data_IF_156260956075
#
_entry.id   IF_156260956075
#
_cell.length_a   1.000
_cell.length_b   1.000
_cell.length_c   1.000
_cell.angle_alpha   90.00
_cell.angle_beta   90.00
_cell.angle_gamma   90.00
#
_symmetry.space_group_name_H-M   'P 1'
#
loop_
_entity.id
_entity.type
_entity.pdbx_description
1 polymer ?
#
# COMPACT_ATOMS: atom_id res chain seq x y z
N UNK A 1 11.22 9.82 -17.76
CA UNK A 1 9.77 8.96 -17.11
C UNK A 1 9.73 8.14 -16.14
N UNK A 2 8.82 8.56 -15.08
CA UNK A 2 8.92 7.41 -13.65
C UNK A 2 7.47 6.58 -13.91
N UNK A 3 7.82 5.25 -13.69
CA UNK A 3 6.64 4.68 -13.53
C UNK A 3 6.71 4.59 -11.87
N UNK A 4 4.97 4.32 -11.59
CA UNK A 4 4.49 4.68 -10.70
C UNK A 4 3.27 3.36 -10.27
N UNK A 5 3.74 2.02 -11.21
CA UNK A 5 2.88 0.54 -11.31
C UNK A 5 3.83 -0.14 -11.15
N UNK A 6 3.45 -1.15 -11.10
CA UNK A 6 4.17 -2.64 -10.83
C UNK A 6 3.86 -3.60 -12.54
N UNK A 7 3.39 -2.60 -13.38
CA UNK A 7 3.07 -3.29 -14.48
C UNK A 7 3.63 -1.53 -15.63
N UNK A 8 4.09 -2.26 -16.93
CA UNK A 8 4.34 -1.13 -17.75
C UNK A 8 3.17 -0.37 -18.13
N UNK A 9 2.77 0.89 -18.46
CA UNK A 9 1.64 1.46 -18.93
C UNK A 9 1.69 0.89 -19.93
N UNK A 10 0.02 0.32 -20.54
CA UNK A 10 -0.39 0.04 -22.45
C UNK A 10 0.45 0.53 -23.44
N UNK A 11 0.96 1.90 -23.02
CA UNK A 11 1.16 2.90 -24.68
C UNK A 11 2.67 3.07 -23.98
N UNK A 12 3.42 2.60 -23.37
CA UNK A 12 4.27 3.18 -22.72
C UNK A 12 5.69 2.91 -23.67
N UNK A 13 5.48 2.16 -25.16
CA UNK A 13 6.21 2.07 -26.57
C UNK A 13 5.98 3.44 -27.62
N UNK A 14 4.86 3.88 -27.24
CA UNK A 14 4.57 5.05 -27.93
C UNK A 14 5.45 6.28 -27.55
N UNK A 15 5.75 6.69 -25.87
CA UNK A 15 5.89 7.87 -25.45
C UNK A 15 7.66 7.06 -25.21
N UNK A 16 8.33 7.68 -26.04
CA UNK A 16 9.81 7.66 -26.46
C UNK A 16 10.74 8.51 -25.14
N UNK A 17 10.67 7.87 -24.08
CA UNK A 17 11.62 8.56 -22.63
C UNK A 17 12.80 8.41 -23.39
N UNK A 18 13.87 9.22 -22.67
CA UNK A 18 15.04 9.06 -22.54
C UNK A 18 15.60 8.55 -21.81
N UNK A 19 14.80 8.41 -20.57
CA UNK A 19 15.27 7.63 -19.26
C UNK A 19 14.12 6.84 -19.11
N UNK A 20 13.41 5.90 -18.68
CA UNK A 20 12.60 4.85 -18.12
C UNK A 20 12.69 4.64 -16.49
N UNK A 21 12.16 5.24 -15.55
CA UNK A 21 12.51 4.40 -14.10
C UNK A 21 11.58 3.49 -13.66
N UNK A 22 12.14 2.51 -13.25
CA UNK A 22 11.08 1.54 -13.43
C UNK A 22 11.26 0.50 -12.23
N UNK A 23 10.72 -0.20 -11.12
CA UNK A 23 10.77 -0.77 -10.11
C UNK A 23 11.20 -2.23 -10.62
N UNK A 24 11.43 -2.67 -9.82
CA UNK A 24 13.00 -3.58 -9.56
C UNK A 24 11.74 -4.94 -10.19
N UNK A 25 12.49 -5.61 -11.16
CA UNK A 25 11.28 -6.90 -11.32
C UNK A 25 10.86 -6.55 -12.34
N UNK A 26 10.21 -5.51 -13.32
CA UNK A 26 9.56 -5.07 -14.58
C UNK A 26 10.48 -4.78 -15.97
N UNK A 27 11.88 -5.14 -15.61
CA UNK A 27 13.11 -5.24 -17.09
C UNK A 27 12.16 -5.76 -17.94
N UNK A 28 12.18 -7.19 -17.48
CA UNK A 28 11.83 -8.26 -18.86
C UNK A 28 10.58 -7.80 -19.21
N UNK A 29 9.35 -7.28 -18.84
CA UNK A 29 8.41 -7.24 -19.43
C UNK A 29 8.42 -5.53 -20.31
N UNK A 30 9.33 -4.79 -19.65
CA UNK A 30 9.71 -3.43 -20.63
C UNK A 30 10.20 -3.92 -22.02
N UNK A 31 10.98 -4.89 -21.55
CA UNK A 31 12.10 -5.83 -22.62
C UNK A 31 11.27 -6.19 -24.05
N UNK A 32 10.02 -7.01 -23.42
CA UNK A 32 8.93 -7.26 -24.21
C UNK A 32 8.04 -6.38 -24.69
N UNK A 33 7.80 -5.59 -24.42
CA UNK A 33 7.27 -4.23 -25.18
C UNK A 33 8.02 -3.34 -25.73
N UNK A 34 9.26 -3.65 -26.09
CA UNK A 34 10.27 -2.97 -27.08
C UNK A 34 11.00 -1.96 -26.69
N UNK A 35 10.85 -1.88 -25.39
CA UNK A 35 11.90 -0.85 -24.60
C UNK A 35 13.20 -0.99 -24.69
N UNK A 36 14.09 -0.07 -24.79
CA UNK A 36 15.52 -0.82 -24.84
C UNK A 36 15.59 -0.43 -23.80
N UNK A 37 16.93 -1.94 -23.39
CA UNK A 37 17.63 -1.83 -21.79
C UNK A 37 18.73 -0.82 -21.49
N UNK A 38 18.89 0.14 -22.50
CA UNK A 38 20.01 0.86 -21.98
C UNK A 38 18.95 2.20 -21.36
N UNK A 39 17.67 2.24 -21.38
CA UNK A 39 17.09 3.48 -21.25
C UNK A 39 16.51 3.03 -19.57
N UNK A 40 16.47 1.60 -19.19
CA UNK A 40 15.62 1.36 -17.81
C UNK A 40 16.84 1.64 -16.60
N UNK A 41 15.97 2.23 -15.62
CA UNK A 41 16.80 2.67 -14.55
C UNK A 41 15.49 2.15 -13.62
N UNK A 42 16.40 1.03 -12.93
CA UNK A 42 15.42 -0.36 -12.10
C UNK A 42 15.49 0.55 -10.67
N UNK A 43 15.52 1.78 -10.10
CA UNK A 43 15.63 2.31 -8.94
C UNK A 43 14.56 1.90 -8.12
N UNK A 44 13.73 1.77 -8.71
CA UNK A 44 12.26 1.70 -7.66
C UNK A 44 11.25 3.07 -7.72
N UNK A 45 10.08 2.73 -6.99
CA UNK A 45 9.15 3.51 -6.87
C UNK A 45 9.47 5.01 -6.09
N UNK A 46 10.22 6.29 -6.30
CA UNK A 46 10.30 7.02 -5.58
C UNK A 46 9.44 7.56 -4.37
N UNK A 47 9.48 7.43 -2.97
CA UNK A 47 8.70 7.46 -2.12
C UNK A 47 9.11 8.45 -1.09
N UNK A 48 7.97 9.20 -0.04
CA UNK A 48 9.05 10.62 0.73
C UNK A 48 9.49 9.96 1.51
N UNK A 49 10.97 10.58 2.07
CA UNK A 49 11.59 10.27 3.23
C UNK A 49 11.14 10.00 4.15
N UNK A 50 9.68 10.77 4.72
CA UNK A 50 8.55 10.14 5.97
C UNK A 50 8.28 9.29 5.83
N UNK A 51 8.14 7.96 4.38
CA UNK A 51 8.09 6.82 4.73
C UNK A 51 8.97 5.70 5.29
N UNK A 52 10.17 6.25 5.11
CA UNK A 52 11.67 5.57 5.41
C UNK A 52 12.33 6.06 6.76
N UNK A 53 11.72 7.57 7.07
CA UNK A 53 13.17 8.03 8.41
C UNK A 53 12.34 8.49 9.25
N UNK A 54 10.60 9.03 9.47
CA UNK A 54 10.60 9.98 10.50
C UNK A 54 9.09 9.53 10.69
N UNK A 55 8.00 8.72 10.69
CA UNK A 55 7.05 7.75 10.59
C UNK A 55 7.07 7.56 12.37
N UNK A 56 5.85 7.65 13.23
CA UNK A 56 5.82 7.64 14.21
C UNK A 56 4.69 7.23 14.90
N UNK A 57 4.92 6.57 16.15
CA UNK A 57 3.45 5.95 16.50
C UNK A 57 2.82 6.81 17.16
N UNK A 58 1.18 6.96 16.60
CA UNK A 58 0.30 7.69 17.10
C UNK A 58 -0.78 7.10 18.05
N UNK A 59 -0.01 5.86 18.90
CA UNK A 59 -1.72 4.60 19.16
C UNK A 59 -1.99 5.58 20.46
N UNK A 60 -0.79 6.39 20.91
CA UNK A 60 -1.05 6.93 22.10
C UNK A 60 -2.43 8.22 22.27
N UNK A 61 -1.93 9.31 21.27
CA UNK A 61 -2.81 10.04 20.72
C UNK A 61 -3.77 9.72 20.10
N UNK A 62 -4.40 8.26 19.74
CA UNK A 62 -5.11 7.84 19.37
C UNK A 62 -6.45 7.14 20.19
N UNK A 63 -5.72 7.13 21.87
CA UNK A 63 -6.04 6.47 22.97
C UNK A 63 -6.14 4.77 22.25
N UNK A 64 -5.44 4.10 21.65
CA UNK A 64 -5.30 2.85 21.08
C UNK A 64 -4.04 2.54 22.55
N UNK A 65 -4.46 1.33 23.40
CA UNK A 65 -3.87 0.62 24.33
C UNK A 65 -2.90 -0.93 23.35
N UNK A 66 -3.36 -1.65 23.87
CA UNK A 66 -3.04 -3.33 23.27
C UNK A 66 -3.67 -3.42 22.09
N UNK A 67 -5.03 -3.05 21.65
CA UNK A 67 -5.74 -4.05 20.66
C UNK A 67 -4.87 -3.74 19.28
N UNK A 68 -5.13 -5.18 18.93
CA UNK A 68 -4.56 -4.89 17.12
C UNK A 68 -5.38 -3.48 16.59
N UNK A 69 -4.12 -2.95 15.82
CA UNK A 69 -5.10 -1.58 14.91
C UNK A 69 -4.99 -2.34 13.50
N UNK A 70 -6.25 -1.98 12.93
CA UNK A 70 -5.92 -2.31 11.44
C UNK A 70 -6.24 -1.17 10.66
N UNK A 71 -5.70 -0.39 9.73
CA UNK A 71 -5.78 0.91 9.18
C UNK A 71 -6.37 0.02 7.35
N UNK A 72 -7.06 0.88 7.47
CA UNK A 72 -7.92 0.76 6.15
C UNK A 72 -7.91 2.07 5.17
N UNK A 73 -6.85 2.03 3.98
CA UNK A 73 -6.65 3.22 3.07
C UNK A 73 -7.33 2.57 1.69
N UNK A 74 -8.48 3.23 1.24
CA UNK A 74 -9.06 3.80 0.13
C UNK A 74 -8.81 4.42 -1.48
N UNK A 75 -8.02 5.06 -0.99
CA UNK A 75 -7.67 6.32 -1.72
C UNK A 75 -8.32 7.70 -1.88
N UNK A 76 -8.54 8.56 -2.44
CA UNK A 76 -9.16 9.36 -2.61
C UNK A 76 -10.37 9.33 -3.02
N UNK A 77 -10.93 7.78 -3.46
CA UNK A 77 -12.45 7.89 -4.00
C UNK A 77 -12.88 6.56 -3.53
N UNK A 78 -12.91 6.58 -2.14
CA UNK A 78 -13.80 5.58 -1.23
C UNK A 78 -14.71 5.07 -2.15
N UNK A 79 -14.60 3.21 -1.90
CA UNK A 79 -16.04 2.47 -3.20
C UNK A 79 -17.09 2.03 -2.15
N UNK A 80 -18.12 2.00 -2.21
CA UNK A 80 -19.16 1.76 -1.48
C UNK A 80 -19.40 0.24 -0.65
N UNK A 81 -18.71 -0.01 -0.77
CA UNK A 81 -18.31 -1.80 0.01
C UNK A 81 -18.02 -1.85 1.27
N UNK A 82 -17.37 -0.43 1.35
CA UNK A 82 -16.16 -0.95 2.67
C UNK A 82 -17.10 -1.37 4.14
N UNK A 83 -18.31 -0.14 3.86
CA UNK A 83 -19.19 -0.21 5.36
C UNK A 83 -19.52 -1.73 5.90
N UNK A 84 -19.46 -2.64 4.67
CA UNK A 84 -19.91 -3.95 4.95
C UNK A 84 -18.74 -4.88 5.57
N UNK A 85 -17.65 -4.05 5.33
CA UNK A 85 -16.41 -4.53 5.70
C UNK A 85 -16.00 -4.40 7.24
N UNK A 86 -16.16 -3.34 7.58
CA UNK A 86 -16.19 -2.66 8.30
C UNK A 86 -16.78 -3.13 9.52
N UNK A 87 -17.80 -3.13 9.37
CA UNK A 87 -19.16 -3.88 10.43
C UNK A 87 -18.39 -4.95 10.79
N UNK A 88 -17.76 -5.80 9.70
CA UNK A 88 -17.58 -7.77 9.94
C UNK A 88 -16.14 -7.28 10.95
N UNK A 89 -15.28 -6.41 10.32
CA UNK A 89 -13.99 -6.20 11.24
C UNK A 89 -14.57 -5.99 12.28
N UNK A 90 -15.53 -4.91 12.97
CA UNK A 90 -15.67 -4.82 14.28
C UNK A 90 -15.48 -6.58 15.45
N UNK A 91 -16.11 -7.11 14.52
CA UNK A 91 -16.67 -8.54 15.51
C UNK A 91 -15.22 -9.01 15.82
N UNK A 92 -14.38 -9.06 15.54
CA UNK A 92 -12.74 -9.49 15.62
C UNK A 92 -12.43 -9.17 16.92
N UNK A 93 -12.02 -9.68 17.71
CA UNK A 93 -11.99 -9.50 19.37
C UNK A 93 -10.62 -8.66 19.38
N UNK A 94 -10.54 -7.80 20.49
CA UNK A 94 -8.97 -7.22 20.72
C UNK A 94 -8.65 -6.04 19.19
N UNK A 95 -9.65 -5.69 18.50
CA UNK A 95 -9.32 -4.82 17.49
C UNK A 95 -9.48 -3.39 17.46
N UNK A 96 -9.01 -2.53 17.08
CA UNK A 96 -8.83 -1.17 16.47
C UNK A 96 -8.78 -0.93 14.79
N UNK A 97 -10.56 0.05 14.36
CA UNK A 97 -9.89 0.00 12.65
C UNK A 97 -9.71 1.76 13.03
N UNK A 98 -8.99 1.84 12.11
CA UNK A 98 -8.77 2.79 11.85
C UNK A 98 -8.82 3.36 10.12
N UNK A 99 -10.09 4.20 9.94
CA UNK A 99 -10.53 4.28 8.20
C UNK A 99 -10.07 5.49 8.11
N UNK A 100 -9.23 5.78 6.99
CA UNK A 100 -8.71 6.68 6.19
C UNK A 100 -9.78 7.39 5.02
N UNK A 101 -10.38 7.85 5.21
CA UNK A 101 -11.28 8.78 4.21
C UNK A 101 -10.89 9.87 3.44
N UNK A 102 -10.00 10.18 3.50
CA UNK A 102 -9.36 10.96 2.46
C UNK A 102 -10.23 12.20 2.11
N UNK A 103 -10.40 12.70 1.02
CA UNK A 103 -11.40 13.45 0.63
C UNK A 103 -12.72 13.27 0.49
N UNK A 104 -13.01 11.81 1.17
CA UNK A 104 -14.61 11.46 0.85
C UNK A 104 -15.13 12.08 2.14
N UNK A 105 -15.82 12.43 1.81
CA UNK A 105 -16.87 13.70 3.41
C UNK A 105 -18.16 12.62 3.82
N UNK A 106 -18.76 11.91 2.22
CA UNK A 106 -19.93 11.24 2.72
C UNK A 106 -19.23 9.92 3.08
N UNK A 107 -18.14 9.42 3.06
CA UNK A 107 -17.69 8.01 4.11
C UNK A 107 -17.54 8.43 5.17
N UNK A 108 -16.85 9.24 5.44
CA UNK A 108 -16.17 10.12 6.86
C UNK A 108 -17.67 10.56 7.50
N UNK A 109 -18.86 10.70 6.72
CA UNK A 109 -19.78 11.03 7.57
C UNK A 109 -20.37 9.39 8.26
N UNK A 110 -21.12 8.75 7.02
CA UNK A 110 -21.69 7.23 7.33
C UNK A 110 -20.82 6.50 8.16
N UNK A 111 -19.57 6.59 8.45
CA UNK A 111 -19.02 5.87 9.33
C UNK A 111 -18.68 6.61 10.76
N UNK A 112 -18.77 8.08 10.91
CA UNK A 112 -18.83 8.47 12.21
C UNK A 112 -20.34 8.23 12.68
N UNK A 113 -21.36 8.15 11.97
CA UNK A 113 -22.89 8.24 12.27
C UNK A 113 -22.46 6.54 13.10
N UNK A 114 -21.78 5.50 12.84
CA UNK A 114 -21.90 4.14 13.64
C UNK A 114 -21.93 3.97 14.80
N UNK A 115 -21.18 5.27 15.60
CA UNK A 115 -20.75 5.39 16.79
C UNK A 115 -20.36 4.46 17.59
N UNK A 116 -19.33 3.80 16.94
CA UNK A 116 -18.60 2.09 17.30
C UNK A 116 -17.17 2.52 17.88
N UNK A 117 -17.06 2.69 19.34
CA UNK A 117 -15.97 2.67 20.18
C UNK A 117 -14.52 1.83 19.40
N UNK A 118 -14.52 0.88 18.53
CA UNK A 118 -14.00 0.20 18.18
C UNK A 118 -13.33 1.08 16.39
N UNK A 119 -14.03 2.02 15.91
CA UNK A 119 -13.64 2.75 14.96
C UNK A 119 -13.45 3.97 15.32
N UNK A 120 -11.87 4.38 14.55
CA UNK A 120 -11.86 5.90 14.61
C UNK A 120 -11.57 6.25 12.93
N UNK A 121 -12.52 7.08 12.43
CA UNK A 121 -13.11 7.43 11.40
C UNK A 121 -11.74 8.78 11.50
N UNK A 122 -11.02 8.86 10.25
CA UNK A 122 -10.39 9.85 10.15
C UNK A 122 -10.52 10.43 8.01
N UNK A 123 -10.52 11.79 8.37
CA UNK A 123 -10.69 12.36 6.69
C UNK A 123 -9.37 12.73 6.23
N UNK A 124 -8.85 13.55 5.30
CA UNK A 124 -7.64 14.17 4.90
C UNK A 124 -6.68 13.87 5.88
N UNK A 125 -5.55 13.54 5.59
CA UNK A 125 -4.26 13.42 6.35
C UNK A 125 -3.30 13.76 5.58
N UNK A 126 -1.97 14.59 6.45
CA UNK A 126 -0.56 14.82 5.50
C UNK A 126 0.26 13.97 6.39
N UNK A 127 -0.13 13.31 7.31
CA UNK A 127 1.14 12.23 8.28
C UNK A 127 0.42 10.71 8.00
N UNK A 128 0.21 9.98 7.13
CA UNK A 128 -0.80 8.75 6.59
C UNK A 128 0.91 7.37 7.42
N UNK A 129 1.94 8.13 6.97
CA UNK A 129 3.07 7.23 7.45
C UNK A 129 2.87 7.05 8.58
N UNK A 130 2.46 7.97 9.92
CA UNK A 130 2.37 7.50 11.09
C UNK A 130 1.59 6.93 11.31
N UNK A 131 -0.07 6.56 10.42
CA UNK A 131 -0.80 5.92 11.09
C UNK A 131 -0.67 4.20 10.12
N UNK A 132 0.08 4.33 9.15
CA UNK A 132 1.00 3.32 8.95
C UNK A 132 1.66 2.31 9.85
N UNK A 133 2.61 3.53 10.35
CA UNK A 133 3.55 2.66 11.35
C UNK A 133 2.90 2.39 12.58
N UNK A 134 2.06 2.98 13.03
CA UNK A 134 1.12 2.45 14.03
C UNK A 134 0.54 1.58 14.04
N UNK A 135 0.03 1.21 12.47
CA UNK A 135 -0.99 -0.49 12.43
C UNK A 135 -0.22 -1.58 12.55
N UNK A 136 -1.00 -2.50 12.62
CA UNK A 136 -0.45 -3.69 12.66
C UNK A 136 -0.66 -4.80 11.07
N UNK A 137 -2.17 -4.66 10.78
CA UNK A 137 -2.43 -4.44 9.13
C UNK A 137 -2.90 -3.46 8.55
N UNK A 138 -2.21 -3.24 7.19
CA UNK A 138 -3.03 -2.44 6.31
C UNK A 138 -3.65 -2.95 5.58
N UNK A 139 -5.30 -2.81 5.26
CA UNK A 139 -5.94 -2.65 4.08
C UNK A 139 -5.71 -1.74 3.15
N UNK A 140 -5.72 -2.08 1.99
CA UNK A 140 -5.70 -1.10 0.96
C UNK A 140 -5.58 -1.40 -0.63
N UNK A 141 -6.63 -0.64 -1.30
CA UNK A 141 -6.36 -1.06 -2.94
C UNK A 141 -4.64 -0.61 -3.31
N UNK A 142 -4.69 -2.15 -4.12
CA UNK A 142 -2.97 -2.19 -4.94
C UNK A 142 -2.87 -1.06 -5.84
N UNK A 143 -2.59 0.39 -5.53
CA UNK A 143 -2.14 1.27 -6.57
C UNK A 143 -0.51 1.35 -6.21
N UNK A 144 0.46 1.24 -7.42
CA UNK A 144 1.47 1.11 -7.23
C UNK A 144 2.34 2.23 -6.32
N UNK A 145 1.51 3.40 -6.09
CA UNK A 145 2.49 4.38 -4.85
C UNK A 145 2.39 3.98 -3.73
N UNK A 146 0.71 3.82 -3.11
CA UNK A 146 0.21 3.90 -1.75
C UNK A 146 0.84 2.33 -1.48
N UNK A 147 0.85 1.27 -2.33
CA UNK A 147 1.69 -0.20 -2.05
C UNK A 147 2.94 0.06 -1.71
N UNK A 148 4.20 1.09 -2.42
CA UNK A 148 5.16 1.23 -2.09
C UNK A 148 5.39 1.93 -0.95
N UNK A 149 4.59 3.01 -0.60
CA UNK A 149 4.51 3.31 0.94
C UNK A 149 4.52 2.66 1.92
N UNK A 150 3.74 1.60 1.95
CA UNK A 150 3.31 0.72 2.89
C UNK A 150 4.71 0.07 3.11
N UNK A 151 5.09 -0.82 2.34
CA UNK A 151 5.94 -1.69 2.62
C UNK A 151 7.41 -1.03 2.40
N UNK A 152 7.17 0.25 2.45
CA UNK A 152 8.61 1.11 2.93
C UNK A 152 8.37 1.13 4.45
N UNK A 153 7.71 1.00 5.09
CA UNK A 153 7.57 0.71 6.20
C UNK A 153 7.47 -0.35 7.14
N UNK A 154 7.33 -1.47 5.75
CA UNK A 154 7.14 -2.86 6.13
C UNK A 154 5.74 -3.86 7.40
N UNK A 155 4.76 -3.35 7.03
CA UNK A 155 3.31 -3.88 7.68
C UNK A 155 3.09 -4.25 6.49
N UNK A 156 2.19 -5.44 7.45
CA UNK A 156 1.52 -6.84 6.90
C UNK A 156 0.65 -5.99 5.88
N UNK A 157 -0.03 -6.54 4.91
CA UNK A 157 -0.59 -5.95 3.98
C UNK A 157 -1.63 -7.04 3.08
N UNK A 158 -3.02 -6.44 3.13
CA UNK A 158 -3.97 -6.61 2.06
C UNK A 158 -4.69 -5.95 0.74
N UNK A 159 -4.35 -6.44 0.25
CA UNK A 159 -4.94 -5.75 -0.75
C UNK A 159 -6.34 -6.27 -1.18
N UNK A 160 -7.34 -5.15 -0.92
CA UNK A 160 -8.76 -5.47 -1.60
C UNK A 160 -9.28 -5.14 -2.71
N UNK A 161 -10.57 -5.58 -3.30
CA UNK A 161 -11.05 -5.24 -4.39
C UNK A 161 -10.15 -4.33 -5.32
N UNK A 162 -9.14 -5.21 -5.81
CA UNK A 162 -8.17 -4.56 -6.98
C UNK A 162 -9.32 -3.99 -8.08
N UNK A 163 -9.14 -3.34 -8.95
CA UNK A 163 -9.83 -2.75 -10.02
C UNK A 163 -9.22 -4.02 -11.42
N UNK A 164 -9.99 -4.41 -12.36
CA UNK A 164 -9.66 -4.85 -13.25
C UNK A 164 -8.53 -3.58 -13.63
N UNK A 165 -6.85 -4.66 -14.68
CA UNK A 165 -5.79 -3.26 -15.47
C UNK A 165 -4.70 -3.15 -14.50
N UNK A 166 -4.78 -2.54 -13.92
CA UNK A 166 -2.97 -1.73 -13.13
C UNK A 166 -3.06 -2.45 -11.93
N UNK A 167 -4.33 -2.42 -11.37
CA UNK A 167 -4.34 -2.78 -10.19
C UNK A 167 -4.54 -4.06 -9.72
N UNK A 168 -5.16 -5.11 -11.09
CA UNK A 168 -5.02 -6.62 -10.81
C UNK A 168 -2.94 -6.65 -10.69
N UNK A 169 -2.80 -5.95 -11.79
CA UNK A 169 -1.25 -6.65 -12.40
C UNK A 169 -0.23 -6.60 -10.87
N UNK A 170 -0.70 -5.24 -10.53
CA UNK A 170 -0.20 -4.75 -8.84
C UNK A 170 -0.21 -5.57 -7.62
N UNK A 171 -1.31 -5.83 -7.40
CA UNK A 171 -1.63 -7.07 -6.77
C UNK A 171 -1.33 -8.11 -6.92
N UNK A 172 -1.08 -8.77 -8.20
CA UNK A 172 -0.49 -10.25 -8.85
C UNK A 172 1.20 -9.89 -7.81
N UNK A 173 1.59 -8.83 -8.92
CA UNK A 173 3.22 -8.61 -8.47
C UNK A 173 3.32 -9.05 -7.24
N UNK A 174 2.85 -8.39 -6.45
CA UNK A 174 2.93 -8.37 -4.29
C UNK A 174 2.50 -9.89 -4.07
N UNK A 175 1.27 -10.03 -4.19
CA UNK A 175 0.80 -11.29 -3.40
C UNK A 175 1.81 -12.61 -3.91
N UNK A 176 2.43 -13.24 -5.15
CA UNK A 176 3.05 -13.46 -5.51
C UNK A 176 4.52 -13.89 -5.22
N UNK A 177 4.85 -12.37 -4.75
CA UNK A 177 6.21 -12.20 -4.16
C UNK A 177 6.00 -12.79 -2.30
N UNK A 178 4.86 -12.66 -2.15
CA UNK A 178 4.61 -12.96 -0.23
C UNK A 178 4.94 -11.94 0.43
N UNK A 179 4.58 -10.35 -0.43
CA UNK A 179 4.69 -9.22 0.69
C UNK A 179 3.30 -8.50 0.45
N UNK A 180 2.04 -9.32 -0.14
CA UNK A 180 1.12 -8.93 0.73
C UNK A 180 -0.28 -9.93 0.70
N UNK A 181 -1.03 -10.45 0.80
CA UNK A 181 -2.31 -11.17 0.53
C UNK A 181 -2.91 -10.09 -0.34
N UNK A 182 -3.58 -11.05 -1.50
CA UNK A 182 -4.83 -10.21 -2.26
C UNK A 182 -5.91 -10.99 -1.73
N UNK A 183 -7.17 -10.29 -1.99
CA UNK A 183 -8.43 -10.57 -1.11
C UNK A 183 -9.56 -9.84 -2.87
N UNK A 184 -10.67 -11.04 -2.84
CA UNK A 184 -11.14 -10.14 -3.77
C UNK A 184 -12.61 -10.27 -3.22
N UNK A 185 -13.08 -11.22 -2.23
CA UNK A 185 -14.23 -10.79 -1.72
C UNK A 185 -13.99 -10.96 0.36
N UNK A 186 -15.35 -10.30 0.60
CA UNK A 186 -15.40 -9.81 2.49
C UNK A 186 -14.57 -11.04 3.21
N UNK A 187 -14.73 -12.27 2.65
CA UNK A 187 -14.96 -13.68 3.63
C UNK A 187 -13.49 -13.90 3.47
N UNK A 188 -12.61 -13.44 2.34
CA UNK A 188 -11.58 -13.33 1.97
C UNK A 188 -10.60 -12.25 3.16
N UNK A 189 -11.10 -11.39 2.48
CA UNK A 189 -10.39 -10.23 3.81
C UNK A 189 -10.45 -10.63 5.15
N UNK A 190 -11.66 -11.05 5.71
CA UNK A 190 -11.61 -11.24 7.71
C UNK A 190 -10.92 -12.01 8.17
N UNK A 191 -10.63 -13.16 6.54
CA UNK A 191 -10.18 -14.66 6.73
C UNK A 191 -8.73 -14.40 7.12
N UNK A 192 -7.90 -13.53 5.93
CA UNK A 192 -6.83 -12.90 6.13
C UNK A 192 -6.41 -12.54 7.22
N UNK A 193 -7.31 -11.03 7.91
CA UNK A 193 -6.46 -10.72 9.13
C UNK A 193 -6.48 -11.30 9.72
N UNK A 194 -7.70 -12.32 10.18
CA UNK A 194 -7.42 -13.14 11.40
C UNK A 194 -6.40 -14.26 10.84
N UNK A 195 -6.29 -14.60 10.02
CA UNK A 195 -4.59 -15.27 9.45
C UNK A 195 -3.42 -14.66 10.24
N UNK A 196 -3.34 -12.97 9.46
CA UNK A 196 -1.85 -12.73 9.74
C UNK A 196 -2.01 -12.53 11.26
N UNK A 197 -3.24 -12.02 12.21
CA UNK A 197 -3.45 -11.66 13.28
C UNK A 197 -2.53 -13.08 14.32
N UNK A 198 -3.21 -14.79 14.00
CA UNK A 198 -2.71 -15.43 14.74
C UNK A 198 -1.31 -16.07 14.18
N UNK A 199 -0.92 -15.59 12.79
CA UNK A 199 0.17 -16.64 12.31
C UNK A 199 1.47 -15.24 12.27
N UNK A 200 2.58 -15.56 13.42
CA UNK A 200 3.65 -15.22 13.37
C UNK A 200 4.62 -15.23 12.47
N UNK A 201 4.58 -16.62 11.76
CA UNK A 201 5.64 -17.05 10.25
C UNK A 201 5.00 -16.41 9.71
N UNK A 202 3.87 -16.11 8.72
CA UNK A 202 2.98 -15.59 7.70
C UNK A 202 3.48 -13.99 8.22
N UNK A 203 3.36 -13.66 8.85
CA UNK A 203 2.97 -12.34 9.29
C UNK A 203 4.94 -11.97 9.02
N UNK A 204 6.06 -12.79 9.59
CA UNK A 204 7.18 -12.32 9.69
C UNK A 204 7.76 -12.37 8.26
N UNK A 205 7.36 -13.41 7.54
CA UNK A 205 7.92 -14.07 6.35
C UNK A 205 7.53 -12.83 4.98
N UNK A 206 6.20 -11.98 5.40
CA UNK A 206 5.89 -11.11 4.45
C UNK A 206 6.47 -9.59 4.83
N UNK A 207 6.58 -9.60 5.92
CA UNK A 207 7.50 -8.53 6.43
C UNK A 207 9.05 -8.61 5.90
N UNK A 208 9.50 -9.96 5.90
CA UNK A 208 10.96 -9.94 5.35
C UNK A 208 11.18 -9.86 3.66
N UNK A 209 10.20 -10.56 3.00
CA UNK A 209 9.93 -10.17 1.80
C UNK A 209 9.89 -8.81 1.46
N UNK A 210 9.00 -7.60 2.05
CA UNK A 210 9.01 -6.32 1.73
C UNK A 210 10.61 -5.77 1.88
N UNK A 211 11.12 -6.29 3.23
CA UNK A 211 12.48 -5.77 3.27
C UNK A 211 13.61 -5.92 2.77
N UNK A 212 13.45 -7.34 2.16
CA UNK A 212 14.39 -7.49 0.70
C UNK A 212 14.13 -6.79 -0.49
N UNK A 213 12.97 -6.75 -0.89
CA UNK A 213 12.06 -6.17 -2.05
C UNK A 213 12.32 -4.29 -2.16
N UNK A 214 12.15 -4.19 -1.10
CA UNK A 214 12.05 -2.17 -1.26
C UNK A 214 13.80 -1.58 -0.66
N UNK A 215 13.56 -0.73 -2.31
CA UNK A 215 14.74 0.26 -2.04
C UNK A 215 14.57 1.60 -1.90
N UNK A 216 15.12 1.61 0.05
CA UNK A 216 14.66 2.78 0.74
C UNK A 216 15.42 3.90 0.37
N UNK A 217 16.16 3.91 -0.77
CA UNK A 217 17.12 4.57 -1.48
C UNK A 217 16.45 5.76 -2.72
N UNK A 218 14.78 4.74 -3.47
CA UNK A 218 15.03 4.89 -4.79
C UNK A 218 14.81 6.56 -5.32
N UNK A 219 14.37 7.28 -4.25
CA UNK A 219 14.19 8.79 -4.62
C UNK A 219 15.90 9.72 -4.42
N UNK A 220 16.72 9.27 -3.62
CA UNK A 220 18.24 9.65 -3.79
C UNK A 220 18.79 9.66 -5.23
N UNK A 221 18.72 7.71 -5.71
CA UNK A 221 19.35 6.97 -6.69
C UNK A 221 18.95 8.18 -7.60
N UNK A 222 17.55 8.11 -7.52
CA UNK A 222 16.76 8.74 -8.83
C UNK A 222 17.62 10.25 -9.37
N UNK A 223 17.95 10.84 -8.02
CA UNK A 223 18.39 12.45 -8.10
C UNK A 223 19.67 12.29 -8.59
N UNK A 224 20.45 11.28 -7.74
CA UNK A 224 22.11 11.28 -8.42
C UNK A 224 22.08 11.17 -10.00
N UNK A 225 21.22 10.01 -10.26
CA UNK A 225 20.96 9.56 -11.51
C UNK A 225 20.84 11.17 -12.67
N UNK A 226 20.04 11.98 -12.49
CA UNK A 226 19.77 13.09 -12.93
C UNK A 226 21.12 14.21 -12.66
N UNK A 227 21.48 14.22 -11.49
CA UNK A 227 22.33 15.26 -11.39
C UNK A 227 23.53 14.77 -12.15
N UNK A 228 24.25 13.74 -12.62
CA UNK A 228 25.25 12.74 -13.38
C UNK A 228 25.46 13.09 -14.57
N UNK A 229 23.78 13.07 -14.83
CA UNK A 229 23.18 12.68 -17.09
C UNK A 229 23.07 13.83 -17.08
N UNK A 230 22.70 15.10 -16.59
CA UNK A 230 22.10 16.24 -17.28
C UNK A 230 22.34 17.34 -16.58
#
# INVERSE_FOLDING_TARGET
MVATDYEPCPFIEEVKPNFLVIPKGLEKRCLNKGINENILLSTGIPVSTNFIKSAKNVRKKLKINDENVILVMLGSMGFGRINEIISDITNIDDTKIIVVCGSNTLLYRELSNLNNSKIIVIGFVNNINDLIYSSDIVLSKPGGLSTTEIISITKPLIHIFPIPGIETYNSNFFSTKGMSLKCNSKEEIITSIKRILSDKNLKNNMIKNQKEYINKNSAKDLVEFIVNNF
#
